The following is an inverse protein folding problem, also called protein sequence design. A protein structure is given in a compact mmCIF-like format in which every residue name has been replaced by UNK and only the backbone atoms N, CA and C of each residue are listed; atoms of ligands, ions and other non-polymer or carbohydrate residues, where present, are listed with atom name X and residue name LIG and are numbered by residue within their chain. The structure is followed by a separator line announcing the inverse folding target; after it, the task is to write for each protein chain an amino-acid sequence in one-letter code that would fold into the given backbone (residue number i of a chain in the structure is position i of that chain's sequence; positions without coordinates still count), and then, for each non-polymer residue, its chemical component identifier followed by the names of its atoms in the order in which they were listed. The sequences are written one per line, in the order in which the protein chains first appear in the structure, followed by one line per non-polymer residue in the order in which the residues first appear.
data_IF_966285423105
#
_entry.id   IF_966285423105
#
_cell.length_a   1.000
_cell.length_b   1.000
_cell.length_c   1.000
_cell.angle_alpha   90.00
_cell.angle_beta   90.00
_cell.angle_gamma   90.00
#
_symmetry.space_group_name_H-M   'P 1'
#
loop_
_entity.id
_entity.type
_entity.pdbx_description
1 polymer ?
#
# COMPACT_ATOMS: atom_id res chain seq x y z
N UNK A 1 17.42 -6.33 -16.61
CA UNK A 1 16.52 -6.13 -17.92
C UNK A 1 16.18 -5.26 -18.43
N UNK A 2 15.34 -4.44 -17.89
CA UNK A 2 14.89 -3.15 -18.73
C UNK A 2 15.95 -1.98 -18.64
N UNK A 3 16.73 -1.92 -17.95
CA UNK A 3 17.99 -0.73 -17.48
C UNK A 3 19.26 -1.28 -18.78
N UNK A 4 18.68 -1.26 -20.07
CA UNK A 4 19.43 -1.66 -21.03
C UNK A 4 20.33 -0.33 -21.42
N UNK A 5 21.42 -0.46 -21.98
CA UNK A 5 22.89 0.05 -22.28
C UNK A 5 21.62 1.28 -23.25
N UNK A 6 21.31 1.09 -24.17
CA UNK A 6 20.18 1.65 -25.13
C UNK A 6 19.23 3.01 -24.33
N UNK A 7 18.23 2.23 -23.48
CA UNK A 7 17.65 3.10 -22.35
C UNK A 7 18.64 3.82 -21.22
N UNK A 8 19.60 3.53 -21.22
CA UNK A 8 19.98 4.54 -19.97
C UNK A 8 20.95 5.50 -20.87
N UNK A 9 21.49 5.12 -22.28
CA UNK A 9 21.86 6.95 -22.98
C UNK A 9 20.58 7.28 -23.50
N UNK A 10 19.53 7.03 -24.05
CA UNK A 10 17.90 7.70 -23.84
C UNK A 10 18.18 8.50 -22.71
N UNK A 11 17.87 8.08 -21.43
CA UNK A 11 17.44 8.93 -20.22
C UNK A 11 18.69 9.93 -19.58
N UNK A 12 19.78 9.52 -20.27
CA UNK A 12 21.49 10.68 -20.03
C UNK A 12 21.42 12.03 -20.22
N UNK A 13 21.02 12.49 -19.26
CA UNK A 13 20.99 13.68 -18.55
C UNK A 13 19.22 13.78 -18.61
N UNK A 14 18.68 13.28 -18.45
CA UNK A 14 17.44 13.57 -17.97
C UNK A 14 17.23 13.75 -16.11
N UNK A 15 16.92 14.78 -16.23
CA UNK A 15 16.42 14.62 -14.73
C UNK A 15 14.94 15.81 -13.81
N UNK A 16 14.46 14.92 -13.33
CA UNK A 16 13.42 15.38 -13.01
C UNK A 16 13.23 16.76 -12.11
N UNK A 17 11.88 17.12 -11.93
CA UNK A 17 12.04 18.63 -11.20
C UNK A 17 12.58 18.84 -9.20
N UNK A 18 12.30 17.60 -8.83
CA UNK A 18 13.10 17.24 -7.64
C UNK A 18 14.31 16.52 -8.11
N UNK A 19 15.39 16.64 -9.35
CA UNK A 19 16.82 15.87 -8.93
C UNK A 19 16.94 14.41 -9.18
N UNK A 20 15.82 13.74 -9.91
CA UNK A 20 15.87 12.22 -10.00
C UNK A 20 15.98 11.85 -11.55
N UNK A 21 17.05 11.12 -11.30
CA UNK A 21 17.25 10.64 -12.68
C UNK A 21 17.54 8.71 -12.85
N UNK A 22 17.30 8.30 -13.81
CA UNK A 22 17.96 7.09 -13.99
C UNK A 22 18.92 6.22 -13.33
N UNK A 23 19.85 6.69 -12.95
CA UNK A 23 20.70 6.33 -12.66
C UNK A 23 20.33 5.76 -10.72
N UNK A 24 19.80 6.79 -10.29
CA UNK A 24 19.45 6.61 -9.31
C UNK A 24 17.74 6.12 -8.84
N UNK A 25 17.16 5.95 -10.21
CA UNK A 25 16.17 4.77 -10.03
C UNK A 25 16.52 4.06 -10.08
N UNK A 26 17.60 2.70 -10.74
CA UNK A 26 17.89 1.65 -10.72
C UNK A 26 19.27 1.04 -9.40
N UNK A 27 19.51 2.70 -8.64
CA UNK A 27 20.69 2.33 -7.64
C UNK A 27 19.87 0.76 -6.83
N UNK A 28 19.01 1.22 -6.23
CA UNK A 28 18.28 -0.26 -5.47
C UNK A 28 18.53 -1.56 -6.28
N UNK A 29 18.44 -1.86 -7.46
CA UNK A 29 18.58 -2.94 -8.35
C UNK A 29 19.60 -3.15 -8.39
N UNK A 30 20.61 -2.25 -8.35
CA UNK A 30 21.97 -2.13 -8.82
C UNK A 30 22.82 -3.10 -7.43
N UNK A 31 22.54 -2.52 -6.18
CA UNK A 31 22.84 -2.54 -4.78
C UNK A 31 22.53 -4.37 -4.30
N UNK A 32 21.35 -4.87 -5.34
CA UNK A 32 20.58 -5.87 -4.57
C UNK A 32 19.73 -6.48 -5.54
N UNK A 33 21.20 -7.31 -6.25
CA UNK A 33 20.48 -8.13 -7.70
C UNK A 33 19.26 -9.36 -7.56
N UNK A 34 18.97 -9.63 -5.98
CA UNK A 34 17.76 -10.00 -5.98
C UNK A 34 16.47 -9.74 -5.94
N UNK A 35 16.61 -8.12 -5.81
CA UNK A 35 15.15 -7.37 -5.81
C UNK A 35 14.31 -7.43 -6.82
N UNK A 36 13.49 -7.96 -6.80
CA UNK A 36 11.67 -8.39 -7.41
C UNK A 36 11.46 -7.41 -9.01
N UNK A 37 11.77 -6.25 -8.05
CA UNK A 37 11.56 -4.80 -9.21
C UNK A 37 12.58 -3.90 -9.67
N UNK A 38 13.38 -3.80 -8.33
CA UNK A 38 14.95 -3.31 -8.93
C UNK A 38 15.17 -1.52 -9.34
N UNK A 39 14.19 -1.07 -9.04
CA UNK A 39 13.51 0.71 -9.51
C UNK A 39 12.37 1.16 -9.10
N UNK A 40 12.77 2.27 -8.51
CA UNK A 40 12.02 3.04 -7.16
C UNK A 40 11.87 4.91 -8.30
N UNK A 41 10.86 5.08 -8.26
CA UNK A 41 10.63 6.57 -8.66
C UNK A 41 10.82 7.42 -7.42
N UNK A 42 11.28 8.64 -8.00
CA UNK A 42 11.74 10.03 -6.31
C UNK A 42 10.75 11.31 -6.60
N UNK A 43 9.86 10.89 -7.26
CA UNK A 43 8.58 12.23 -7.78
C UNK A 43 7.73 11.95 -8.77
N UNK A 44 6.47 12.83 -8.64
CA UNK A 44 5.53 12.08 -9.81
C UNK A 44 6.11 12.57 -11.06
N UNK A 45 6.88 13.17 -11.92
CA UNK A 45 7.72 13.08 -12.82
C UNK A 45 8.04 12.28 -13.45
N UNK A 46 9.06 11.24 -12.52
CA UNK A 46 9.39 10.12 -12.58
C UNK A 46 9.21 9.04 -14.09
N UNK A 47 7.37 8.99 -13.68
CA UNK A 47 6.95 8.00 -14.15
C UNK A 47 6.65 8.49 -16.01
N UNK A 48 6.66 9.97 -16.36
CA UNK A 48 6.57 10.65 -17.59
C UNK A 48 8.39 10.66 -18.16
N UNK A 49 8.72 11.59 -17.30
CA UNK A 49 10.51 11.53 -17.98
C UNK A 49 11.30 10.27 -18.20
N UNK A 50 10.83 9.72 -17.13
CA UNK A 50 11.89 7.84 -17.02
C UNK A 50 11.24 6.93 -17.71
N UNK A 51 10.08 7.30 -18.35
CA UNK A 51 9.02 6.54 -19.01
C UNK A 51 9.79 5.44 -19.74
N UNK A 52 10.49 5.51 -20.59
CA UNK A 52 11.68 4.45 -21.71
C UNK A 52 11.82 3.45 -20.53
N UNK A 53 12.47 3.69 -18.75
CA UNK A 53 12.82 2.57 -18.08
C UNK A 53 11.39 2.46 -17.51
N UNK A 54 10.09 2.70 -16.79
CA UNK A 54 9.15 2.53 -16.03
C UNK A 54 8.46 1.92 -16.54
N UNK A 55 8.07 1.97 -18.24
CA UNK A 55 6.72 1.41 -18.61
C UNK A 55 6.87 0.31 -18.85
N UNK A 56 7.84 -0.19 -19.60
CA UNK A 56 7.98 -1.97 -19.86
C UNK A 56 8.22 -2.70 -18.33
N UNK A 57 8.56 -2.07 -17.18
CA UNK A 57 8.54 -3.02 -15.61
C UNK A 57 6.86 -2.34 -15.38
N UNK A 58 6.37 -1.82 -15.50
CA UNK A 58 4.89 -1.47 -14.86
C UNK A 58 4.13 -2.29 -16.06
N UNK A 59 4.37 -2.38 -17.00
CA UNK A 59 3.60 -3.56 -17.77
C UNK A 59 3.99 -4.91 -17.34
N UNK A 60 4.84 -5.15 -17.48
CA UNK A 60 4.95 -6.75 -16.97
C UNK A 60 5.21 -7.34 -15.89
N UNK A 61 5.00 -6.36 -14.42
CA UNK A 61 4.74 -6.44 -13.33
C UNK A 61 3.24 -6.71 -12.93
N UNK A 62 2.62 -5.51 -13.65
CA UNK A 62 0.96 -5.46 -13.48
C UNK A 62 0.08 -6.36 -14.34
N UNK A 63 0.69 -7.00 -15.30
CA UNK A 63 0.25 -7.93 -16.82
C UNK A 63 -0.61 -6.72 -16.79
N UNK A 64 -0.69 -5.43 -17.50
CA UNK A 64 -1.59 -4.84 -18.04
C UNK A 64 -0.99 -3.51 -19.04
N UNK A 65 -1.44 -3.29 -19.71
CA UNK A 65 -0.98 -2.08 -20.96
C UNK A 65 -1.24 -0.84 -21.03
N UNK A 66 -1.58 -0.79 -19.63
CA UNK A 66 -1.65 0.72 -19.21
C UNK A 66 -2.79 1.96 -20.05
N UNK A 67 -3.93 1.01 -20.61
CA UNK A 67 -4.99 1.22 -21.02
C UNK A 67 -6.02 2.37 -20.62
N UNK A 68 -5.74 2.84 -19.57
CA UNK A 68 -6.14 4.03 -18.40
C UNK A 68 -6.54 3.25 -17.12
N UNK A 69 -6.72 4.22 -15.84
CA UNK A 69 -7.01 3.92 -14.31
C UNK A 69 -7.72 4.99 -13.92
N UNK A 70 -8.89 4.45 -13.05
CA UNK A 70 -9.93 5.06 -12.64
C UNK A 70 -10.04 4.61 -11.13
N UNK A 71 -10.30 6.09 -10.52
CA UNK A 71 -10.23 5.36 -8.66
C UNK A 71 -12.52 5.61 -8.56
N UNK A 72 -12.49 4.65 -7.60
CA UNK A 72 -13.87 4.72 -7.40
C UNK A 72 -14.26 3.76 -6.08
N UNK A 73 -14.87 4.43 -5.25
CA UNK A 73 -15.01 3.69 -4.04
C UNK A 73 -16.34 3.70 -3.38
N UNK A 74 -17.00 3.85 -4.63
CA UNK A 74 -18.90 4.10 -4.42
C UNK A 74 -19.01 2.41 -3.93
N UNK A 75 -19.64 1.50 -2.77
CA UNK A 75 -20.62 1.00 -2.63
C UNK A 75 -21.94 1.09 -2.95
N UNK A 76 -22.05 2.11 -3.37
CA UNK A 76 -23.78 1.89 -4.51
C UNK A 76 -24.42 1.04 -4.63
N UNK A 77 -25.38 -0.06 -4.66
CA UNK A 77 -26.09 -0.66 -5.14
C UNK A 77 -25.21 -2.01 -4.77
N UNK A 78 -24.38 -2.35 -4.41
CA UNK A 78 -24.31 -3.62 -3.90
C UNK A 78 -25.04 -3.83 -2.97
N UNK A 79 -24.95 -5.43 -2.57
CA UNK A 79 -25.97 -6.26 -1.84
C UNK A 79 -24.78 -6.76 -0.83
N UNK A 80 -24.46 -6.51 0.38
CA UNK A 80 -23.63 -6.55 1.26
C UNK A 80 -24.07 -7.13 2.94
N UNK A 81 -23.77 -8.78 2.86
CA UNK A 81 -24.38 -9.25 4.10
C UNK A 81 -22.73 -9.45 4.93
N UNK A 82 -23.05 -9.93 6.41
CA UNK A 82 -21.80 -10.41 6.89
C UNK A 82 -21.69 -11.35 6.36
N UNK A 83 -20.75 -11.80 6.40
CA UNK A 83 -19.83 -13.27 5.40
C UNK A 83 -19.27 -14.14 6.47
N UNK A 84 -19.11 -13.70 7.62
CA UNK A 84 -18.86 -14.39 9.12
C UNK A 84 -19.89 -14.36 10.71
N UNK A 85 -20.69 -13.96 10.45
CA UNK A 85 -21.85 -13.59 11.42
C UNK A 85 -21.34 -14.41 12.96
N UNK A 86 -20.92 -15.26 12.70
CA UNK A 86 -20.64 -15.66 13.78
C UNK A 86 -19.44 -15.98 14.28
N UNK A 87 -18.25 -15.15 13.32
CA UNK A 87 -17.06 -14.85 13.76
C UNK A 87 -16.03 -16.32 13.79
N UNK A 88 -16.45 -17.43 12.85
CA UNK A 88 -15.55 -18.66 12.62
C UNK A 88 -14.41 -18.39 11.75
N UNK A 89 -14.46 -17.82 10.86
CA UNK A 89 -13.99 -18.11 10.05
C UNK A 89 -12.61 -16.50 10.12
N UNK A 90 -13.56 -15.84 9.87
CA UNK A 90 -12.95 -14.02 9.76
C UNK A 90 -12.08 -13.41 10.89
N UNK A 91 -11.02 -13.35 10.87
CA UNK A 91 -10.46 -12.51 12.45
C UNK A 91 -10.31 -11.25 12.66
N UNK A 92 -9.75 -11.14 11.33
CA UNK A 92 -9.52 -9.45 10.98
C UNK A 92 -9.46 -9.27 9.44
N UNK A 93 -9.82 -7.73 9.31
CA UNK A 93 -9.88 -6.89 7.75
C UNK A 93 -8.89 -5.87 8.26
N UNK A 94 -8.30 -5.50 6.63
CA UNK A 94 -7.61 -4.54 6.91
C UNK A 94 -7.20 -3.92 5.88
N UNK A 95 -7.84 -2.41 5.33
CA UNK A 95 -7.43 -2.18 4.07
C UNK A 95 -6.52 -0.94 3.85
N UNK A 96 -5.92 -0.48 3.02
CA UNK A 96 -4.49 -0.01 3.03
C UNK A 96 -4.91 1.03 1.72
N UNK A 97 -4.19 2.05 1.54
CA UNK A 97 -3.77 2.89 0.21
C UNK A 97 -2.38 3.45 0.30
N UNK A 98 -1.50 3.44 -0.41
CA UNK A 98 -0.22 4.51 -0.72
C UNK A 98 -0.34 5.43 -0.80
N UNK A 99 -0.47 7.03 -0.55
CA UNK A 99 -0.25 8.28 -1.12
C UNK A 99 0.88 9.23 -1.42
N UNK A 100 1.30 9.85 -2.07
CA UNK A 100 2.32 10.94 -2.53
C UNK A 100 1.66 11.98 -3.01
N UNK A 101 1.81 12.98 -2.04
CA UNK A 101 2.05 14.61 -2.21
C UNK A 101 2.45 14.70 -4.39
N UNK A 102 1.19 15.54 -4.77
CA UNK A 102 1.86 16.10 -6.19
C UNK A 102 2.91 16.92 -6.25
N UNK A 103 3.02 17.76 -5.09
CA UNK A 103 4.04 18.90 -5.15
C UNK A 103 5.40 18.53 -4.64
N UNK A 104 5.20 17.66 -3.50
CA UNK A 104 6.75 16.76 -3.05
C UNK A 104 7.11 15.65 -3.92
N UNK A 105 8.58 16.05 -3.69
CA UNK A 105 9.40 14.53 -3.93
C UNK A 105 8.76 13.17 -3.01
N UNK A 106 8.66 12.23 -3.57
CA UNK A 106 8.70 10.95 -2.56
C UNK A 106 9.85 10.70 -1.72
N UNK A 107 9.48 9.70 -0.71
CA UNK A 107 10.66 9.69 0.34
C UNK A 107 12.13 9.05 -0.27
N UNK A 108 12.00 8.94 -1.23
CA UNK A 108 13.28 8.40 -1.88
C UNK A 108 14.54 9.81 -2.49
N UNK A 109 13.40 10.56 -2.63
CA UNK A 109 13.90 11.78 -3.34
C UNK A 109 13.94 13.06 -2.14
N UNK A 110 12.58 13.13 -1.50
CA UNK A 110 12.56 14.62 -0.58
C UNK A 110 13.14 14.83 -0.17
N UNK A 111 13.82 16.18 0.14
CA UNK A 111 14.60 16.66 1.32
C UNK A 111 14.20 17.01 2.57
N UNK A 112 15.18 17.13 3.43
CA UNK A 112 14.71 16.67 5.08
C UNK A 112 13.81 18.43 5.39
N UNK A 113 13.83 19.33 4.57
CA UNK A 113 13.08 20.53 4.57
C UNK A 113 11.56 20.36 3.84
N UNK A 114 11.87 19.75 3.40
CA UNK A 114 10.33 19.34 2.25
C UNK A 114 9.51 18.43 3.21
N UNK A 115 10.45 17.13 4.16
CA UNK A 115 9.55 16.34 4.62
C UNK A 115 9.24 17.12 6.00
N UNK A 116 10.02 17.89 6.13
CA UNK A 116 9.60 18.73 7.48
C UNK A 116 7.66 19.18 7.18
N UNK A 117 7.64 19.92 6.59
CA UNK A 117 6.88 20.36 5.77
C UNK A 117 5.66 19.69 5.25
N UNK A 118 5.83 18.52 4.81
CA UNK A 118 5.20 17.38 4.17
C UNK A 118 4.67 17.35 5.59
N UNK A 119 5.46 16.43 6.64
CA UNK A 119 4.48 15.79 7.81
C UNK A 119 3.14 17.12 8.44
N UNK A 120 3.89 18.41 8.48
CA UNK A 120 3.10 19.73 9.10
C UNK A 120 1.91 19.57 8.58
N UNK A 121 2.10 19.55 6.77
CA UNK A 121 0.41 19.62 6.30
C UNK A 121 -0.16 18.31 6.35
N UNK A 122 0.19 16.86 6.44
CA UNK A 122 -0.49 15.69 7.14
C UNK A 122 -0.75 15.74 8.24
N UNK A 123 -0.67 16.27 9.17
CA UNK A 123 -0.62 16.43 10.57
C UNK A 123 -1.91 17.58 10.62
N UNK A 124 -1.57 19.10 9.92
CA UNK A 124 -2.96 19.74 10.16
C UNK A 124 -4.13 19.01 9.33
N UNK A 125 -3.97 17.97 8.20
CA UNK A 125 -5.57 17.90 7.57
C UNK A 125 -6.07 16.48 8.46
N UNK A 126 -4.85 15.60 9.40
CA UNK A 126 -5.42 14.69 10.21
C UNK A 126 -6.29 15.22 11.64
N UNK A 127 -5.43 16.33 11.97
CA UNK A 127 -6.20 17.03 13.29
C UNK A 127 -7.22 17.78 12.94
N UNK A 128 -8.32 17.53 11.56
CA UNK A 128 -9.12 18.33 11.30
C UNK A 128 -10.10 16.95 11.40
N UNK A 129 -9.93 15.77 11.11
CA UNK A 129 -10.69 14.79 11.49
C UNK A 129 -11.52 14.38 12.48
N UNK A 130 -12.76 13.92 12.38
CA UNK A 130 -13.89 14.13 13.65
C UNK A 130 -14.49 12.65 13.84
N UNK A 131 -15.19 12.51 14.88
CA UNK A 131 -16.05 11.62 15.18
C UNK A 131 -15.10 10.62 15.55
N UNK A 132 -15.66 9.11 14.54
CA UNK A 132 -15.17 7.87 15.00
C UNK A 132 -13.89 8.03 13.75
N UNK A 133 -13.11 8.80 13.48
CA UNK A 133 -11.85 9.26 12.86
C UNK A 133 -10.98 10.11 13.52
N UNK A 134 -11.43 10.98 14.51
CA UNK A 134 -10.77 11.41 15.71
C UNK A 134 -9.36 10.90 16.61
N UNK A 135 -8.27 11.38 16.63
CA UNK A 135 -6.92 10.68 16.59
C UNK A 135 -5.89 11.64 17.04
N UNK A 136 -4.99 11.12 17.36
CA UNK A 136 -3.68 12.14 17.51
C UNK A 136 -2.54 11.65 16.93
N UNK A 137 -2.08 12.33 16.32
CA UNK A 137 -0.26 12.54 15.95
C UNK A 137 0.83 12.23 17.02
N UNK A 138 1.74 11.03 15.98
CA UNK A 138 2.87 10.76 16.86
C UNK A 138 4.11 10.79 16.34
N UNK A 139 4.87 11.85 16.26
CA UNK A 139 6.17 11.62 16.24
C UNK A 139 7.37 10.49 16.75
N UNK A 140 7.86 9.94 15.28
CA UNK A 140 8.53 8.77 15.99
C UNK A 140 9.99 9.54 16.22
N UNK A 141 10.45 10.79 16.40
CA UNK A 141 11.66 11.20 16.80
C UNK A 141 11.30 11.71 18.61
N UNK A 142 9.81 11.90 18.77
CA UNK A 142 9.44 11.96 19.73
C UNK A 142 9.52 10.89 21.29
N UNK A 143 9.35 9.34 20.05
CA UNK A 143 9.36 8.31 20.90
C UNK A 143 10.47 7.59 21.38
N UNK A 144 10.99 7.01 22.61
CA UNK A 144 11.92 6.59 23.02
C UNK A 144 11.86 5.37 22.21
N UNK A 145 13.15 4.43 21.75
CA UNK A 145 13.56 3.13 20.99
C UNK A 145 12.43 2.01 21.68
N UNK A 146 12.54 2.04 22.75
CA UNK A 146 11.39 0.92 23.24
C UNK A 146 10.12 1.51 22.78
N UNK A 147 9.62 2.47 22.77
CA UNK A 147 8.30 2.96 22.74
C UNK A 147 7.50 2.46 21.15
N UNK A 148 8.62 2.49 20.46
CA UNK A 148 8.78 2.61 19.06
C UNK A 148 8.67 1.00 18.70
N UNK A 149 9.63 -0.35 19.24
CA UNK A 149 9.64 -1.11 19.58
C UNK A 149 8.33 -2.03 19.92
N UNK A 150 7.96 -1.57 20.86
CA UNK A 150 6.35 -2.14 21.13
C UNK A 150 5.47 -1.81 20.44
N UNK A 151 5.53 -0.63 19.76
CA UNK A 151 4.50 -0.30 18.93
C UNK A 151 4.41 -1.22 17.18
N UNK A 152 5.81 -1.50 17.19
CA UNK A 152 6.37 -2.50 16.16
C UNK A 152 5.65 -3.91 16.57
N UNK A 153 5.85 -4.45 17.54
CA UNK A 153 5.65 -5.67 17.94
C UNK A 153 3.78 -5.78 18.48
N UNK A 154 3.27 -4.54 18.53
CA UNK A 154 1.62 -4.44 18.48
C UNK A 154 1.44 -4.46 16.91
N UNK A 155 2.07 -4.45 16.17
CA UNK A 155 1.35 -4.07 14.81
C UNK A 155 0.84 -3.05 14.31
N UNK A 156 0.99 -2.06 14.69
CA UNK A 156 0.29 -0.35 14.83
C UNK A 156 1.25 0.21 13.60
N UNK A 157 2.78 0.83 14.34
CA UNK A 157 3.91 1.08 13.62
C UNK A 157 4.72 0.33 12.87
N UNK A 158 5.39 1.26 11.70
CA UNK A 158 6.31 0.51 11.00
C UNK A 158 7.74 0.64 11.29
N UNK A 159 8.55 0.09 10.96
CA UNK A 159 9.98 0.17 11.24
C UNK A 159 10.74 0.72 9.87
N UNK A 160 11.97 0.75 10.65
CA UNK A 160 13.00 1.57 9.22
C UNK A 160 12.88 0.44 7.92
N UNK A 161 12.47 0.84 6.77
CA UNK A 161 12.60 0.22 5.56
C UNK A 161 13.66 -1.30 5.72
N UNK A 162 13.62 -2.28 4.96
CA UNK A 162 14.70 -2.72 4.30
C UNK A 162 15.90 -2.09 3.51
N UNK A 163 16.74 -3.16 2.82
CA UNK A 163 18.00 -2.74 2.48
C UNK A 163 17.92 -2.48 1.42
N UNK A 164 16.76 -3.12 0.69
CA UNK A 164 15.75 -2.50 -0.69
C UNK A 164 15.85 -0.93 -0.89
N UNK A 165 14.66 -0.25 -0.01
CA UNK A 165 14.38 1.18 0.66
C UNK A 165 15.31 1.49 1.12
N UNK A 166 16.33 1.45 2.09
CA UNK A 166 17.82 1.84 2.20
C UNK A 166 18.35 2.23 0.87
N UNK A 167 18.41 1.34 -0.06
CA UNK A 167 19.77 1.94 -1.25
C UNK A 167 18.73 2.75 -2.47
N UNK A 168 17.90 2.54 -2.11
CA UNK A 168 16.38 3.67 -3.08
C UNK A 168 16.69 5.12 -2.31
N UNK A 169 17.16 5.16 -1.17
CA UNK A 169 17.59 6.76 -0.60
C UNK A 169 16.09 6.66 0.31
N UNK A 170 15.11 5.93 0.68
CA UNK A 170 13.85 6.33 1.72
C UNK A 170 14.48 6.37 2.88
N UNK A 171 15.45 5.59 3.87
CA UNK A 171 15.87 5.47 4.79
C UNK A 171 16.24 6.91 5.18
N UNK A 172 16.76 7.48 4.76
CA UNK A 172 17.20 9.12 4.98
C UNK A 172 16.78 9.64 6.37
N UNK A 173 17.77 9.98 7.23
CA UNK A 173 17.56 11.14 8.14
C UNK A 173 16.78 10.07 9.16
N UNK A 174 16.47 8.88 9.24
CA UNK A 174 15.83 8.42 9.69
C UNK A 174 15.78 8.47 11.56
N UNK A 175 14.78 8.25 12.35
CA UNK A 175 13.72 8.77 12.03
C UNK A 175 13.17 9.88 11.98
N UNK A 176 13.59 10.73 11.54
CA UNK A 176 13.09 12.56 12.09
C UNK A 176 12.25 12.59 10.63
N UNK A 177 11.24 13.42 11.49
CA UNK A 177 9.84 14.00 10.27
C UNK A 177 9.09 12.67 9.79
N UNK A 178 8.59 11.64 10.29
CA UNK A 178 8.24 10.56 10.55
C UNK A 178 7.15 10.41 11.61
N UNK A 179 6.12 9.63 11.37
CA UNK A 179 5.60 9.31 12.43
C UNK A 179 4.27 8.52 12.12
N UNK A 180 2.98 8.05 13.46
CA UNK A 180 1.98 7.63 13.01
C UNK A 180 1.05 8.74 13.42
N UNK A 181 -0.14 8.63 12.66
CA UNK A 181 -1.35 9.20 13.71
C UNK A 181 -2.43 7.97 13.49
N UNK A 182 -3.25 7.85 14.65
CA UNK A 182 -4.23 6.87 14.83
C UNK A 182 -5.35 7.30 15.65
N UNK A 183 -6.85 6.79 15.12
CA UNK A 183 -7.92 7.55 15.46
C UNK A 183 -7.87 6.60 16.98
N UNK A 184 -9.18 7.52 18.03
CA UNK A 184 -9.12 7.17 19.67
C UNK A 184 -9.63 5.19 19.40
N UNK A 185 -10.01 4.97 18.52
CA UNK A 185 -10.44 3.58 19.00
C UNK A 185 -9.76 2.47 18.00
N UNK A 186 -8.53 3.49 17.42
CA UNK A 186 -7.22 2.43 16.87
C UNK A 186 -7.82 1.52 15.20
N UNK A 187 -8.73 1.64 14.97
CA UNK A 187 -9.26 1.38 13.86
C UNK A 187 -8.90 2.10 12.54
N UNK A 188 -8.53 3.49 12.29
CA UNK A 188 -7.88 4.28 11.68
C UNK A 188 -6.61 4.76 12.27
N UNK A 189 -5.55 4.39 10.97
CA UNK A 189 -3.90 4.65 11.13
C UNK A 189 -3.67 5.51 10.09
N UNK A 190 -2.57 6.19 9.90
CA UNK A 190 -1.68 6.88 8.80
C UNK A 190 -0.69 7.03 9.65
N UNK A 191 0.63 6.12 8.05
CA UNK A 191 1.88 6.25 8.81
C UNK A 191 2.15 7.13 7.79
N UNK A 192 3.30 8.43 8.48
CA UNK A 192 4.01 8.91 7.78
C UNK A 192 5.22 8.87 7.25
N UNK A 193 5.78 8.91 5.80
CA UNK A 193 7.17 9.17 5.50
C UNK A 193 7.60 7.53 5.84
N UNK A 194 6.68 6.74 5.61
CA UNK A 194 7.66 5.29 5.60
C UNK A 194 8.00 4.95 3.96
N UNK A 195 7.41 3.97 2.85
CA UNK A 195 7.99 3.98 1.64
C UNK A 195 7.21 5.32 0.85
N UNK A 196 5.98 5.89 1.30
CA UNK A 196 5.24 6.96 0.70
C UNK A 196 5.42 7.74 1.39
N UNK A 197 4.94 8.97 1.16
CA UNK A 197 4.10 9.85 1.92
C UNK A 197 3.73 9.73 3.10
N UNK A 198 2.29 8.89 2.28
CA UNK A 198 1.06 8.50 3.09
C UNK A 198 1.30 6.91 2.85
N UNK A 199 0.98 6.50 4.45
CA UNK A 199 0.16 4.73 4.59
C UNK A 199 -1.28 5.21 5.05
N UNK A 200 -2.38 5.25 4.29
CA UNK A 200 -3.70 5.23 5.00
C UNK A 200 -4.25 3.87 5.59
N UNK A 201 -4.57 3.18 6.62
CA UNK A 201 -5.12 2.29 6.75
C UNK A 201 -6.25 2.17 7.91
N UNK A 202 -7.09 1.60 7.31
CA UNK A 202 -8.45 1.37 7.96
C UNK A 202 -8.68 -0.62 8.52
N UNK A 203 -8.60 -0.76 9.47
CA UNK A 203 -9.16 -1.83 10.30
C UNK A 203 -9.53 -2.30 11.23
N UNK A 204 -9.60 -3.59 11.63
CA UNK A 204 -10.67 -3.68 12.72
C UNK A 204 -10.80 -5.72 12.77
N UNK A 205 -11.35 -6.35 13.94
CA UNK A 205 -11.40 -7.29 14.12
C UNK A 205 -12.79 -7.75 12.93
N UNK A 206 -13.22 -9.27 12.74
CA UNK A 206 -14.25 -9.53 12.31
C UNK A 206 -14.37 -9.29 10.63
N UNK A 207 -14.87 -9.70 9.82
CA UNK A 207 -15.53 -9.62 8.64
C UNK A 207 -16.23 -8.77 7.89
N UNK A 208 -16.48 -7.51 8.31
CA UNK A 208 -17.05 -6.32 8.16
C UNK A 208 -16.03 -5.71 6.92
N UNK A 209 -15.98 -5.97 5.84
CA UNK A 209 -15.04 -5.64 4.59
C UNK A 209 -15.71 -4.14 4.40
N UNK A 210 -17.00 -4.08 4.30
CA UNK A 210 -17.68 -2.83 4.00
C UNK A 210 -17.05 -1.74 4.72
N UNK A 211 -17.27 -1.93 5.86
CA UNK A 211 -17.26 -0.81 7.33
C UNK A 211 -15.49 0.03 6.78
N UNK A 212 -15.00 -1.41 7.21
CA UNK A 212 -13.49 -1.02 6.96
C UNK A 212 -12.93 -0.54 5.74
N UNK A 213 -13.79 -0.53 4.32
CA UNK A 213 -13.62 0.02 3.19
C UNK A 213 -14.04 1.65 2.72
N UNK A 214 -15.42 1.68 3.66
CA UNK A 214 -16.13 3.27 3.84
C UNK A 214 -15.47 3.91 5.15
N UNK A 215 -14.88 3.19 5.93
CA UNK A 215 -14.19 4.36 6.75
C UNK A 215 -12.97 5.19 6.25
N UNK A 216 -12.26 4.39 5.42
CA UNK A 216 -11.04 4.04 4.48
C UNK A 216 -11.46 5.77 3.51
N UNK A 217 -12.64 5.26 2.76
CA UNK A 217 -12.93 6.57 2.09
C UNK A 217 -13.57 7.54 2.36
N UNK A 218 -14.24 7.39 3.28
CA UNK A 218 -14.44 8.50 4.02
C UNK A 218 -13.59 9.59 4.52
N UNK A 219 -11.99 8.61 5.12
CA UNK A 219 -10.94 9.21 5.63
C UNK A 219 -10.26 10.43 4.56
N UNK A 220 -10.31 9.40 3.23
CA UNK A 220 -9.86 10.09 2.06
C UNK A 220 -10.77 11.44 1.41
N UNK A 221 -11.44 11.14 1.46
CA UNK A 221 -12.56 12.18 1.05
C UNK A 221 -12.39 13.87 2.10
N UNK A 222 -12.14 13.57 2.93
CA UNK A 222 -11.28 14.26 3.33
C UNK A 222 -10.19 14.85 3.93
N UNK A 223 -9.31 13.81 3.37
CA UNK A 223 -8.03 14.46 3.04
C UNK A 223 -7.73 14.81 1.72
N UNK A 224 -8.03 14.41 1.29
CA UNK A 224 -8.16 14.84 -0.68
C UNK A 224 -8.75 16.58 -0.71
N UNK A 225 -9.82 16.84 0.94
CA UNK A 225 -9.85 18.16 0.74
C UNK A 225 -8.79 19.21 0.95
N UNK A 226 -7.88 18.89 1.63
CA UNK A 226 -6.35 19.58 1.99
C UNK A 226 -5.37 18.96 1.30
N UNK A 227 -4.79 17.53 0.67
CA UNK A 227 -4.06 17.38 0.34
C UNK A 227 -4.59 17.45 -0.95
N UNK A 228 -3.57 17.57 -2.16
CA UNK A 228 -3.42 16.73 -3.67
C UNK A 228 -2.59 15.96 -3.91
N UNK A 229 -3.09 15.08 -4.16
CA UNK A 229 -2.01 13.45 -4.69
C UNK A 229 -1.25 13.18 -5.66
N UNK A 230 -0.57 12.91 -6.06
CA UNK A 230 -0.08 12.50 -7.38
C UNK A 230 -0.72 11.28 -8.33
N UNK A 231 -1.26 11.87 -9.03
CA UNK A 231 -2.34 11.26 -9.70
C UNK A 231 -2.39 11.38 -11.43
N UNK A 232 -2.25 9.99 -12.01
CA UNK A 232 -2.43 9.95 -13.67
C UNK A 232 -3.91 9.59 -14.15
N UNK A 233 -4.13 9.84 -15.32
CA UNK A 233 -5.68 8.48 -15.83
C UNK A 233 -4.83 7.53 -16.20
N UNK A 234 -3.60 7.08 -16.81
CA UNK A 234 -2.66 5.66 -17.01
C UNK A 234 -2.15 5.19 -15.96
N UNK A 235 -1.42 5.63 -14.90
CA UNK A 235 -0.73 5.30 -13.64
C UNK A 235 -1.64 5.07 -12.25
N UNK A 236 -2.59 5.29 -12.73
CA UNK A 236 -3.19 6.06 -11.13
C UNK A 236 -2.69 6.59 -10.37
N UNK A 237 -2.97 6.26 -8.63
CA UNK A 237 -2.17 7.35 -8.05
C UNK A 237 -0.59 6.20 -7.86
N UNK A 238 0.72 7.50 -7.83
CA UNK A 238 1.73 7.60 -7.91
C UNK A 238 2.43 7.32 -6.62
N UNK A 239 3.01 5.87 -6.82
CA UNK A 239 4.24 5.63 -5.44
C UNK A 239 5.57 5.52 -5.67
N UNK A 240 6.34 5.18 -4.67
CA UNK A 240 7.49 5.05 -4.64
C UNK A 240 7.97 4.00 -5.11
N UNK A 241 7.04 3.07 -5.04
CA UNK A 241 7.40 1.33 -5.82
C UNK A 241 6.37 1.39 -6.92
N UNK A 242 6.63 0.82 -8.20
CA UNK A 242 5.83 0.87 -9.21
C UNK A 242 4.96 -0.30 -8.99
N UNK A 243 5.63 -1.25 -8.18
CA UNK A 243 4.68 -2.31 -7.84
C UNK A 243 3.21 -2.16 -7.32
N UNK A 244 3.20 -0.55 -6.68
CA UNK A 244 2.04 -0.34 -5.89
C UNK A 244 0.81 0.72 -6.68
N UNK A 245 1.48 0.87 -7.81
CA UNK A 245 0.99 2.11 -9.08
C UNK A 245 -0.63 1.54 -8.72
N UNK A 246 -1.83 2.43 -9.61
CA UNK A 246 -2.99 2.28 -10.02
C UNK A 246 -3.81 3.07 -8.58
N UNK A 247 -4.56 1.68 -7.49
CA UNK A 247 -5.56 2.22 -6.81
C UNK A 247 -4.09 2.33 -5.55
N UNK A 248 -3.16 1.97 -5.75
CA UNK A 248 -2.40 1.58 -4.43
C UNK A 248 -2.78 0.84 -3.23
N UNK A 249 -3.81 0.40 -3.45
CA UNK A 249 -4.74 -0.26 -2.39
C UNK A 249 -4.53 -1.81 -2.36
N UNK A 250 -4.13 -1.90 -0.90
CA UNK A 250 -4.36 -3.89 -0.69
C UNK A 250 -5.52 -3.92 0.45
N UNK A 251 -6.32 -4.90 -0.31
CA UNK A 251 -7.60 -4.81 1.19
C UNK A 251 -7.54 -6.65 1.24
N UNK A 252 -7.20 -6.45 2.19
CA UNK A 252 -6.59 -8.05 2.85
C UNK A 252 -7.65 -8.53 3.97
N UNK A 253 -8.01 -9.57 4.31
CA UNK A 253 -8.41 -10.75 5.55
C UNK A 253 -7.80 -11.54 5.88
N UNK A 254 -7.48 -11.68 7.77
CA UNK A 254 -6.86 -12.83 8.09
C UNK A 254 -8.30 -13.80 8.17
N UNK A 255 -7.69 -15.05 7.46
CA UNK A 255 -9.18 -15.97 7.65
C UNK A 255 -8.52 -17.40 7.63
N UNK A 256 -9.44 -18.53 8.74
CA UNK A 256 -8.66 -19.35 9.20
C UNK A 256 -9.73 -20.40 8.44
N UNK A 257 -9.12 -20.96 7.31
CA UNK A 257 -9.37 -21.84 6.85
C UNK A 257 -8.73 -23.75 6.80
N UNK A 258 -8.54 -24.13 8.03
CA UNK A 258 -7.42 -25.39 7.81
C UNK A 258 -7.93 -26.58 7.16
N UNK A 259 -8.94 -26.51 6.79
CA UNK A 259 -9.21 -28.13 6.09
C UNK A 259 -9.02 -27.33 4.43
N UNK A 260 -9.55 -26.43 4.05
CA UNK A 260 -9.39 -25.93 2.50
C UNK A 260 -7.61 -25.61 2.39
N UNK A 261 -7.05 -25.15 3.08
CA UNK A 261 -5.72 -24.64 2.89
C UNK A 261 -4.63 -26.00 2.99
N UNK A 262 -5.50 -26.96 3.47
CA UNK A 262 -4.73 -28.63 3.81
C UNK A 262 -4.78 -29.13 2.01
N UNK A 263 -5.65 -28.54 1.06
CA UNK A 263 -6.04 -29.23 0.34
C UNK A 263 -4.87 -28.72 -1.03
N UNK A 264 -4.57 -29.87 -1.90
CA UNK A 264 -3.64 -29.49 -3.06
C UNK A 264 -3.78 -28.45 -3.93
N UNK A 265 -4.96 -28.39 -3.92
CA UNK A 265 -5.27 -27.61 -5.05
C UNK A 265 -5.80 -25.72 -4.68
N UNK A 266 -5.34 -25.68 -3.07
CA UNK A 266 -5.81 -24.47 -2.45
C UNK A 266 -4.97 -23.18 -3.27
N UNK A 267 -4.25 -23.09 -3.55
CA UNK A 267 -3.31 -22.28 -4.22
C UNK A 267 -3.83 -21.51 -5.93
N UNK A 268 -4.48 -22.62 -6.23
CA UNK A 268 -4.88 -22.54 -7.61
C UNK A 268 -6.46 -22.02 -7.30
N UNK A 269 -7.14 -22.36 -6.36
CA UNK A 269 -8.10 -21.72 -5.87
C UNK A 269 -7.98 -20.44 -5.35
N UNK A 270 -7.22 -19.77 -5.13
CA UNK A 270 -6.98 -18.82 -4.33
C UNK A 270 -6.78 -17.75 -6.22
N UNK A 271 -6.06 -18.05 -6.77
CA UNK A 271 -5.42 -17.89 -8.03
C UNK A 271 -6.64 -17.49 -9.10
N UNK A 272 -7.98 -18.28 -9.39
CA UNK A 272 -8.85 -18.31 -9.59
C UNK A 272 -9.99 -16.84 -9.67
N UNK A 273 -9.61 -17.02 -8.08
CA UNK A 273 -10.09 -15.81 -7.52
C UNK A 273 -9.73 -14.43 -7.86
N UNK A 274 -8.43 -14.71 -8.22
CA UNK A 274 -8.02 -13.23 -8.15
C UNK A 274 -7.11 -13.07 -6.85
N UNK A 275 -7.06 -13.55 -5.89
CA UNK A 275 -6.30 -13.30 -4.65
C UNK A 275 -4.96 -13.90 -4.80
N UNK A 276 -4.32 -13.53 -3.78
CA UNK A 276 -2.80 -13.19 -3.08
C UNK A 276 -3.08 -14.22 -1.89
N UNK A 277 -2.25 -15.32 -1.18
CA UNK A 277 -2.04 -15.33 -0.32
C UNK A 277 -0.40 -15.29 0.32
N UNK A 278 -0.82 -15.16 1.68
CA UNK A 278 0.48 -14.76 2.15
C UNK A 278 0.54 -15.50 3.79
N UNK A 279 1.52 -15.60 4.40
CA UNK A 279 1.83 -16.08 5.75
C UNK A 279 0.89 -14.93 7.18
N UNK A 280 0.41 -15.18 7.80
CA UNK A 280 -0.05 -14.09 9.06
C UNK A 280 1.30 -12.99 9.23
N UNK A 281 2.48 -13.31 8.86
CA UNK A 281 3.79 -13.02 9.77
C UNK A 281 4.50 -12.26 8.31
N UNK A 282 3.93 -11.83 6.89
CA UNK A 282 4.36 -11.33 5.48
C UNK A 282 4.62 -12.14 4.24
N UNK A 283 4.70 -12.27 3.50
CA UNK A 283 5.07 -12.79 1.97
C UNK A 283 6.12 -14.16 2.04
N UNK A 284 6.85 -14.55 3.25
CA UNK A 284 7.86 -15.50 3.20
C UNK A 284 7.33 -16.26 4.36
N UNK A 285 5.99 -15.99 5.20
CA UNK A 285 6.16 -17.11 6.23
C UNK A 285 5.31 -17.71 6.29
N UNK A 286 5.43 -19.33 7.05
CA UNK A 286 4.40 -20.18 7.17
C UNK A 286 3.16 -19.59 7.91
N UNK A 287 1.88 -20.21 7.99
CA UNK A 287 0.61 -20.30 8.47
C UNK A 287 0.53 -20.84 9.69
N UNK A 288 0.37 -19.73 10.93
CA UNK A 288 0.30 -20.33 11.64
C UNK A 288 -1.76 -20.80 12.00
N UNK A 289 -1.34 -22.18 12.50
CA UNK A 289 -2.76 -22.94 12.44
C UNK A 289 -4.11 -22.68 11.40
N UNK A 290 -3.28 -23.37 10.15
CA UNK A 290 -4.37 -22.66 9.22
C UNK A 290 -5.03 -21.12 9.07
N UNK A 291 -4.45 -20.08 9.43
CA UNK A 291 -5.19 -18.90 9.52
C UNK A 291 -3.85 -18.06 8.39
N UNK A 292 -4.76 -17.47 7.26
CA UNK A 292 -3.87 -16.68 6.48
C UNK A 292 -4.35 -15.42 5.46
N UNK A 293 -3.44 -14.55 5.73
CA UNK A 293 -3.50 -13.07 4.71
C UNK A 293 -3.95 -13.51 3.60
N UNK A 294 -4.95 -13.02 3.46
CA UNK A 294 -5.66 -13.44 2.05
C UNK A 294 -6.00 -12.08 1.82
N UNK A 295 -5.83 -11.58 0.42
CA UNK A 295 -5.99 -10.06 -0.64
C UNK A 295 -5.76 -9.86 -1.97
N UNK A 296 -5.97 -8.65 -2.47
CA UNK A 296 -6.09 -8.52 -3.57
C UNK A 296 -4.45 -8.71 -4.58
N UNK A 297 -4.70 -9.55 -5.75
CA UNK A 297 -3.45 -9.43 -6.43
C UNK A 297 -3.43 -7.92 -7.34
N UNK A 298 -4.48 -7.54 -7.98
CA UNK A 298 -4.45 -6.62 -9.23
C UNK A 298 -4.52 -5.29 -8.17
N UNK A 299 -4.04 -3.93 -8.69
CA UNK A 299 -3.90 -2.35 -8.18
C UNK A 299 -3.69 -1.82 -9.35
N UNK A 300 -3.23 -1.74 -10.53
CA UNK A 300 -3.33 -1.17 -12.07
C UNK A 300 -4.53 -1.40 -12.68
N UNK A 301 -5.48 -0.76 -13.61
CA UNK A 301 -6.72 -1.00 -14.13
C UNK A 301 -7.65 -1.54 -13.61
N UNK A 302 -7.87 -1.69 -12.12
CA UNK A 302 -8.78 -2.20 -11.61
C UNK A 302 -9.39 -1.05 -10.74
N UNK A 303 -9.97 -0.39 -10.23
CA UNK A 303 -10.91 0.42 -9.14
C UNK A 303 -11.04 -0.24 -7.99
N UNK A 304 -11.12 0.42 -7.10
CA UNK A 304 -11.14 0.00 -5.41
C UNK A 304 -12.17 -0.17 -5.21
N UNK A 305 -13.03 -0.20 -5.69
CA UNK A 305 -14.72 -0.76 -5.72
C UNK A 305 -14.58 -2.51 -6.00
N UNK A 306 -14.22 -2.25 -7.77
CA UNK A 306 -13.85 -4.14 -8.13
C UNK A 306 -13.13 -4.78 -7.22
N UNK A 307 -11.71 -4.29 -6.66
CA UNK A 307 -10.91 -4.72 -5.49
C UNK A 307 -12.04 -5.40 -4.57
N UNK A 308 -12.94 -4.57 -3.81
CA UNK A 308 -13.55 -4.77 -2.91
C UNK A 308 -14.49 -5.49 -2.86
N UNK A 309 -15.61 -5.36 -4.50
CA UNK A 309 -15.87 -6.58 -4.93
C UNK A 309 -15.37 -8.27 -5.28
N UNK A 310 -14.04 -7.96 -5.49
CA UNK A 310 -13.11 -9.55 -6.03
C UNK A 310 -13.10 -9.45 -4.34
N UNK A 311 -12.47 -8.74 -3.56
CA UNK A 311 -11.98 -9.60 -2.50
C UNK A 311 -13.28 -9.99 -1.27
N UNK A 312 -14.56 -9.45 -1.11
CA UNK A 312 -15.69 -9.82 -1.06
C UNK A 312 -16.30 -10.98 -1.20
N UNK A 313 -16.14 -11.26 -2.71
CA UNK A 313 -16.93 -12.83 -3.23
C UNK A 313 -15.45 -13.83 -2.84
N UNK A 314 -14.35 -13.53 -3.07
CA UNK A 314 -13.45 -14.37 -2.69
C UNK A 314 -13.49 -15.08 -1.24
N UNK A 315 -13.53 -14.17 -0.44
CA UNK A 315 -13.91 -14.46 0.93
C UNK A 315 -14.83 -15.26 1.15
N UNK A 316 -16.47 -15.00 0.61
CA UNK A 316 -17.35 -15.78 0.41
C UNK A 316 -17.29 -17.19 0.33
N UNK A 317 -16.39 -17.00 -1.08
CA UNK A 317 -16.23 -18.90 -1.94
C UNK A 317 -15.35 -19.60 -0.29
N UNK A 318 -14.21 -18.76 -0.26
CA UNK A 318 -13.53 -19.36 0.40
C UNK A 318 -13.81 -20.34 2.06
N UNK A 319 -14.83 -19.51 2.30
CA UNK A 319 -15.50 -19.46 3.59
C UNK A 319 -16.78 -20.74 3.05
N UNK A 320 -17.54 -20.84 1.90
CA UNK A 320 -18.40 -21.85 1.68
C UNK A 320 -17.25 -23.29 1.67
N UNK A 321 -16.47 -23.02 1.07
CA UNK A 321 -15.51 -24.37 0.66
C UNK A 321 -15.21 -25.07 2.10
N UNK A 322 -14.34 -23.85 2.55
CA UNK A 322 -14.22 -24.46 4.24
C UNK A 322 -15.20 -25.17 5.17
N UNK A 323 -16.49 -24.62 4.80
CA UNK A 323 -17.80 -25.20 5.52
C UNK A 323 -18.21 -26.33 5.16
N UNK A 324 -17.91 -26.93 3.40
CA UNK A 324 -18.51 -27.92 3.01
C UNK A 324 -17.22 -29.01 3.22
N UNK A 325 -16.12 -28.79 3.63
CA UNK A 325 -15.37 -29.77 4.15
C UNK A 325 -15.22 -30.43 5.49
#
# INVERSE_FOLDING_TARGET
KYATAEVMEQLKGVVTPHGWTAEKAIQSGIDNVDSSIGVYAGDPESYTMLAPLFDPIIREYHKYEMTGHKSDFSLKGLEIVDLDPEGKYVVSTRIRVGRNFAKYAFPSAVSPEDRASLEAEVVEALSSLTGDLAGKYYSLGGMTEEERAQMVADHFLFKQGDRFLESAGVNRDWPNNRGIFFSNDKKFLVWISEEDSMRIISMQQGADVAEVFSRLSTALDHINQKINFAFDDVRGYHTTCPTNLGTAMRASVHIKIPKLSAQPNFEEVCKELGLSIRGVHGEHSESSDGIYDISNKRRLGITEREIFEQLYAGVKKLIELESSL
#
